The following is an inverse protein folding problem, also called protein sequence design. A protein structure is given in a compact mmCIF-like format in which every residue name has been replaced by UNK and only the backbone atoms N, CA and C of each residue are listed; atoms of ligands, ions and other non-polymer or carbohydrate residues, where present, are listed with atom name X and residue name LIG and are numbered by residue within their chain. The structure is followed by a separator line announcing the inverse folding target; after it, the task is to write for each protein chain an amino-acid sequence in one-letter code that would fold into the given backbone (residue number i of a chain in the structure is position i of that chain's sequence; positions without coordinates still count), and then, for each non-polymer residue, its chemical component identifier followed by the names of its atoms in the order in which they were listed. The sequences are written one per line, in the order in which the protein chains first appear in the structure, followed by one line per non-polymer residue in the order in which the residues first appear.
data_IF_787160326779
#
_entry.id   IF_787160326779
#
_cell.length_a   1.000
_cell.length_b   1.000
_cell.length_c   1.000
_cell.angle_alpha   90.00
_cell.angle_beta   90.00
_cell.angle_gamma   90.00
#
_symmetry.space_group_name_H-M   'P 1'
#
loop_
_entity.id
_entity.type
_entity.pdbx_description
1 polymer ?
#
# COMPACT_ATOMS: atom_id res chain seq x y z
N UNK A 1 -24.87 9.17 1.98
CA UNK A 1 -23.96 9.99 2.07
C UNK A 1 -24.18 12.06 2.23
N UNK A 2 -25.07 11.84 1.25
CA UNK A 2 -25.91 13.68 1.93
C UNK A 2 -26.30 13.89 2.74
N UNK A 3 -26.60 13.22 3.68
CA UNK A 3 -26.92 13.43 5.11
C UNK A 3 -26.20 13.50 6.17
N UNK A 4 -25.21 12.51 5.81
CA UNK A 4 -23.58 12.58 6.85
C UNK A 4 -23.07 13.65 6.71
N UNK A 5 -23.12 14.32 5.14
CA UNK A 5 -21.73 15.48 5.07
C UNK A 5 -22.98 16.45 5.51
N UNK A 6 -24.37 16.79 5.46
CA UNK A 6 -25.08 18.08 5.90
C UNK A 6 -24.55 18.26 7.13
N UNK A 7 -25.05 16.61 7.92
CA UNK A 7 -25.10 16.75 9.61
C UNK A 7 -23.61 16.80 9.96
N UNK A 8 -22.41 16.72 9.55
CA UNK A 8 -20.90 16.79 9.44
C UNK A 8 -21.02 18.68 9.84
N UNK A 9 -21.38 19.32 8.34
CA UNK A 9 -21.07 20.76 8.35
C UNK A 9 -22.02 21.32 9.38
N UNK A 10 -23.09 20.68 9.73
CA UNK A 10 -23.98 21.53 10.72
C UNK A 10 -22.98 21.26 12.38
N UNK A 11 -22.48 20.52 12.58
CA UNK A 11 -21.63 20.34 13.64
C UNK A 11 -20.60 20.75 13.51
N UNK A 12 -19.81 21.20 12.72
CA UNK A 12 -18.78 21.83 12.45
C UNK A 12 -19.12 23.21 12.86
N UNK A 13 -20.07 24.14 12.18
CA UNK A 13 -20.54 25.71 12.31
C UNK A 13 -21.48 25.08 13.98
N UNK A 14 -21.44 24.64 14.80
CA UNK A 14 -21.92 24.68 16.10
C UNK A 14 -20.95 24.41 17.36
N UNK A 15 -19.87 23.81 17.11
CA UNK A 15 -18.96 23.38 17.83
C UNK A 15 -17.91 24.53 17.76
N UNK A 16 -17.85 24.93 18.82
CA UNK A 16 -17.08 25.94 19.64
C UNK A 16 -15.10 25.14 19.29
N UNK A 17 -14.01 25.64 18.92
CA UNK A 17 -13.10 25.61 19.16
C UNK A 17 -12.30 24.90 20.74
N UNK A 18 -12.20 23.77 21.10
CA UNK A 18 -11.77 23.16 21.85
C UNK A 18 -10.20 23.06 22.28
N UNK A 19 -9.35 23.40 22.77
CA UNK A 19 -8.07 23.18 23.12
C UNK A 19 -7.83 21.35 22.87
N UNK A 20 -6.69 21.59 22.02
CA UNK A 20 -6.56 20.08 21.98
C UNK A 20 -6.27 19.61 23.56
N UNK A 21 -6.75 17.91 24.03
CA UNK A 21 -6.40 17.66 25.68
C UNK A 21 -5.17 17.12 25.48
N UNK A 22 -4.80 16.43 26.95
CA UNK A 22 -3.02 15.24 26.92
C UNK A 22 -2.50 15.07 25.61
N UNK A 23 -1.32 14.69 25.51
CA UNK A 23 -0.73 14.77 24.27
C UNK A 23 -0.84 13.00 23.82
N UNK A 24 -1.30 12.72 22.48
CA UNK A 24 -1.53 11.40 22.31
C UNK A 24 -0.01 10.70 22.24
N UNK A 25 -0.14 9.68 22.73
CA UNK A 25 1.10 8.64 22.97
C UNK A 25 1.15 8.39 21.72
N UNK A 26 2.41 8.25 21.37
CA UNK A 26 2.78 7.05 19.75
C UNK A 26 2.25 5.44 19.92
N UNK A 27 2.70 5.24 21.24
CA UNK A 27 1.78 3.15 20.86
C UNK A 27 0.18 3.76 21.24
N UNK A 28 -0.69 4.88 21.00
CA UNK A 28 -2.18 4.93 21.44
C UNK A 28 -2.77 4.41 20.00
N UNK A 29 -3.96 3.60 20.17
CA UNK A 29 -4.67 2.96 18.92
C UNK A 29 -4.61 4.72 18.03
N UNK A 30 -4.24 4.70 16.43
CA UNK A 30 -4.55 5.85 15.25
C UNK A 30 -6.10 5.24 15.23
N UNK A 31 -6.01 3.72 14.46
CA UNK A 31 -7.43 3.26 13.84
C UNK A 31 -7.45 1.89 13.47
N UNK A 32 -8.76 1.45 13.26
CA UNK A 32 -8.58 0.02 13.04
C UNK A 32 -9.56 -0.09 11.63
N UNK A 33 -8.50 -1.13 11.12
CA UNK A 33 -8.75 -1.09 9.51
C UNK A 33 -9.09 -2.37 9.42
N UNK A 34 -10.00 -2.93 8.79
CA UNK A 34 -11.01 -3.90 8.55
C UNK A 34 -10.17 -4.88 7.38
N UNK A 35 -9.84 -6.23 7.58
CA UNK A 35 -9.80 -6.77 5.97
C UNK A 35 -10.48 -8.08 5.73
N UNK A 36 -10.34 -8.36 4.76
CA UNK A 36 -11.65 -9.21 4.16
C UNK A 36 -10.77 -10.21 4.15
N UNK A 37 -11.31 -11.45 5.67
CA UNK A 37 -10.43 -12.43 5.49
C UNK A 37 -10.84 -13.70 4.81
N UNK A 38 -10.46 -14.49 3.94
CA UNK A 38 -10.29 -15.39 3.41
C UNK A 38 -11.20 -16.93 3.68
N UNK A 39 -11.09 -16.60 5.35
CA UNK A 39 -11.49 -18.03 6.28
C UNK A 39 -12.77 -17.43 6.80
N UNK A 40 -13.76 -16.10 7.00
CA UNK A 40 -14.40 -15.55 7.86
C UNK A 40 -14.45 -14.75 7.84
N UNK A 41 -15.60 -13.82 9.24
CA UNK A 41 -15.60 -12.96 9.55
C UNK A 41 -14.02 -11.61 9.44
N UNK A 42 -14.45 -10.23 9.17
CA UNK A 42 -13.59 -9.67 9.41
C UNK A 42 -12.71 -9.04 9.98
N UNK A 43 -11.47 -9.02 9.88
CA UNK A 43 -10.57 -8.71 10.95
C UNK A 43 -10.15 -7.17 11.45
N UNK A 44 -10.30 -6.70 12.67
CA UNK A 44 -10.05 -5.32 12.80
C UNK A 44 -8.27 -5.17 13.17
N UNK A 45 -7.85 -4.86 12.45
CA UNK A 45 -6.17 -4.63 12.71
C UNK A 45 -6.15 -3.42 13.34
N UNK A 46 -5.60 -3.34 14.45
CA UNK A 46 -5.20 -2.35 15.14
C UNK A 46 -3.78 -1.55 14.29
N UNK A 47 -3.92 -0.57 14.32
CA UNK A 47 -2.83 0.29 13.66
C UNK A 47 -2.56 1.24 14.98
N UNK A 48 -1.42 1.82 15.66
CA UNK A 48 -1.10 2.53 16.15
C UNK A 48 -0.29 4.06 15.80
N UNK A 49 -0.42 5.45 16.24
CA UNK A 49 0.11 6.49 15.79
C UNK A 49 1.44 5.99 15.00
N UNK A 50 2.54 5.11 15.71
CA UNK A 50 3.89 4.69 15.25
C UNK A 50 3.98 3.94 14.62
N UNK A 51 3.07 3.41 13.86
CA UNK A 51 3.10 2.04 13.00
C UNK A 51 2.55 3.07 12.03
N UNK A 52 1.87 3.80 11.80
CA UNK A 52 1.37 4.59 10.34
C UNK A 52 2.06 5.48 10.08
N UNK A 53 3.06 6.51 11.31
CA UNK A 53 4.14 7.09 11.05
C UNK A 53 4.98 6.31 10.38
N UNK A 54 5.40 5.82 10.93
CA UNK A 54 6.65 4.55 10.65
C UNK A 54 6.80 4.50 9.17
N UNK A 55 5.09 3.85 8.71
CA UNK A 55 5.09 3.85 7.49
C UNK A 55 5.10 4.52 6.66
N UNK A 56 4.52 6.13 7.05
CA UNK A 56 4.59 7.46 6.30
C UNK A 56 6.02 7.48 5.72
N UNK A 57 7.01 7.77 6.94
CA UNK A 57 8.48 7.62 6.79
C UNK A 57 9.33 6.38 5.66
N UNK A 58 8.68 4.93 5.97
CA UNK A 58 9.33 4.37 5.01
C UNK A 58 8.87 4.29 3.61
N UNK A 59 7.81 5.19 3.61
CA UNK A 59 7.43 5.29 2.00
C UNK A 59 7.99 6.59 1.61
N UNK A 60 8.60 7.62 2.43
CA UNK A 60 9.29 8.59 1.78
C UNK A 60 10.67 8.49 1.62
N UNK A 61 11.22 7.43 2.32
CA UNK A 61 12.82 6.94 2.31
C UNK A 61 12.60 6.14 0.61
N UNK A 62 11.77 5.69 0.26
CA UNK A 62 11.55 4.59 -0.83
C UNK A 62 11.17 4.81 -2.12
N UNK A 63 10.15 6.13 -1.91
CA UNK A 63 9.49 6.29 -3.38
C UNK A 63 9.63 7.91 -3.16
N UNK A 64 10.50 8.98 -4.45
CA UNK A 64 10.62 10.24 -4.88
C UNK A 64 9.36 10.69 -4.22
N UNK A 65 9.49 11.80 -3.40
CA UNK A 65 8.57 12.81 -3.32
C UNK A 65 9.02 13.69 -2.70
N UNK A 66 8.27 14.98 -2.85
CA UNK A 66 8.85 16.32 -1.80
C UNK A 66 7.50 17.28 -1.93
N UNK A 67 7.32 18.35 -1.63
CA UNK A 67 6.40 19.69 -0.91
C UNK A 67 6.00 20.33 -2.29
N UNK A 68 6.61 20.11 -3.50
CA UNK A 68 5.74 20.25 -4.66
C UNK A 68 4.73 19.30 -5.27
N UNK A 69 5.04 17.81 -4.86
CA UNK A 69 3.84 17.15 -5.20
C UNK A 69 2.78 17.43 -5.24
N UNK A 70 1.69 16.68 -6.05
CA UNK A 70 0.43 16.86 -6.77
C UNK A 70 -0.07 15.28 -6.76
N UNK A 71 -0.70 15.16 -4.72
CA UNK A 71 -0.90 13.53 -5.13
C UNK A 71 -2.35 13.20 -5.38
N UNK A 72 -2.93 12.66 -6.50
CA UNK A 72 -4.14 12.05 -6.55
C UNK A 72 -4.42 11.38 -5.71
N UNK A 73 -5.42 11.34 -5.00
CA UNK A 73 -5.79 10.26 -3.82
C UNK A 73 -7.17 9.26 -4.23
N UNK A 74 -7.59 8.88 -5.31
CA UNK A 74 -8.37 7.54 -6.31
C UNK A 74 -8.04 5.99 -5.60
N UNK A 75 -7.15 5.39 -4.34
CA UNK A 75 -7.60 4.71 -4.09
C UNK A 75 -9.04 4.93 -2.63
N UNK A 76 -9.63 3.99 -2.11
CA UNK A 76 -10.36 4.37 -1.15
C UNK A 76 -9.61 4.44 0.26
N UNK A 77 -9.97 5.94 0.65
CA UNK A 77 -9.07 5.96 2.13
C UNK A 77 -9.62 5.83 3.44
N UNK A 78 -10.62 4.63 3.56
CA UNK A 78 -10.52 3.47 4.14
C UNK A 78 -10.16 2.24 4.14
N UNK A 79 -9.46 2.41 3.11
CA UNK A 79 -8.10 0.89 2.71
C UNK A 79 -6.55 1.67 3.30
N UNK A 80 -6.07 0.52 4.04
CA UNK A 80 -4.67 0.90 4.18
C UNK A 80 -3.73 1.68 3.56
N UNK A 81 -3.75 1.15 2.27
CA UNK A 81 -2.62 1.50 1.19
C UNK A 81 -3.53 3.27 0.34
N UNK A 82 -4.92 3.51 0.56
CA UNK A 82 -5.38 5.05 0.32
C UNK A 82 -5.00 5.66 1.08
N UNK A 83 -5.20 5.25 2.89
CA UNK A 83 -4.90 6.26 3.68
C UNK A 83 -3.70 6.29 4.27
N UNK A 84 -2.22 5.81 4.03
CA UNK A 84 -0.86 5.84 3.60
C UNK A 84 -0.65 7.06 3.21
N UNK A 85 -1.01 6.76 1.63
CA UNK A 85 -0.42 7.85 0.38
C UNK A 85 -0.61 9.09 1.18
N UNK A 86 -2.40 9.26 1.77
CA UNK A 86 -2.43 10.81 2.52
C UNK A 86 -1.60 11.09 3.79
N UNK A 87 -1.31 10.10 4.50
CA UNK A 87 -0.70 10.65 5.67
C UNK A 87 1.02 11.02 5.05
N UNK A 88 1.61 9.95 4.05
CA UNK A 88 3.00 10.11 3.49
C UNK A 88 2.73 11.77 2.87
N UNK A 89 1.87 12.12 1.87
CA UNK A 89 1.43 13.44 1.82
C UNK A 89 1.24 14.64 2.10
N UNK A 90 1.29 14.72 3.90
CA UNK A 90 0.75 15.17 5.06
C UNK A 90 1.98 15.73 5.52
N UNK A 91 2.94 14.98 5.49
CA UNK A 91 3.80 15.12 6.27
C UNK A 91 4.78 15.71 5.24
N UNK A 92 5.02 15.81 4.22
CA UNK A 92 5.16 16.83 3.38
C UNK A 92 5.41 18.22 3.31
N UNK A 93 3.54 17.96 3.07
CA UNK A 93 3.10 19.46 3.09
C UNK A 93 2.60 19.27 1.06
N UNK A 94 2.50 17.53 0.72
CA UNK A 94 1.89 18.00 -1.07
C UNK A 94 0.38 18.34 -0.64
N UNK A 95 0.14 18.64 -2.00
CA UNK A 95 -1.27 18.40 -2.43
C UNK A 95 -1.89 17.39 -2.75
N UNK A 96 -2.98 17.27 -2.06
CA UNK A 96 -4.01 16.06 -2.58
C UNK A 96 -5.30 16.95 -2.75
N UNK A 97 -5.29 15.87 -4.40
CA UNK A 97 -6.80 15.94 -4.91
C UNK A 97 -7.50 14.41 -4.55
N UNK A 98 -8.70 14.40 -3.58
CA UNK A 98 -9.34 13.81 -3.74
C UNK A 98 -10.45 13.16 -4.70
N UNK A 99 -10.17 11.90 -5.18
CA UNK A 99 -11.78 11.39 -5.96
C UNK A 99 -12.35 10.56 -5.31
N UNK A 100 -13.70 11.34 -4.92
CA UNK A 100 -15.15 10.14 -4.63
C UNK A 100 -15.46 9.22 -4.80
N UNK A 101 -15.41 8.74 -6.02
CA UNK A 101 -15.23 7.55 -6.62
C UNK A 101 -14.49 7.30 -7.99
N UNK A 102 -13.90 6.42 -8.48
CA UNK A 102 -12.91 5.68 -9.00
C UNK A 102 -14.36 5.73 -10.24
N UNK A 103 -13.38 6.72 -11.31
CA UNK A 103 -13.64 6.82 -12.58
C UNK A 103 -12.57 6.58 -13.66
N UNK A 104 -12.36 6.30 -14.54
CA UNK A 104 -11.19 5.65 -15.68
C UNK A 104 -10.79 7.64 -15.99
N UNK A 105 -11.85 7.90 -16.46
CA UNK A 105 -12.02 9.46 -17.29
C UNK A 105 -11.47 10.69 -16.28
N UNK A 106 -12.54 10.30 -15.15
CA UNK A 106 -12.14 11.69 -13.84
C UNK A 106 -10.69 11.58 -13.60
N UNK A 107 -10.40 9.98 -13.49
CA UNK A 107 -8.78 10.66 -12.98
C UNK A 107 -7.95 11.14 -13.89
N UNK A 108 -7.85 10.48 -15.30
CA UNK A 108 -7.41 11.37 -16.63
C UNK A 108 -7.34 13.02 -16.34
N UNK A 109 -8.86 13.56 -16.26
CA UNK A 109 -9.46 14.70 -16.34
C UNK A 109 -8.53 15.35 -15.14
N UNK A 110 -8.20 14.32 -13.77
CA UNK A 110 -7.89 15.39 -12.73
C UNK A 110 -5.96 15.02 -12.89
N UNK A 111 -5.84 14.43 -13.88
CA UNK A 111 -4.19 14.84 -14.14
C UNK A 111 -4.15 15.57 -14.71
N UNK A 112 -4.64 15.74 -16.17
CA UNK A 112 -4.38 16.75 -16.85
C UNK A 112 -4.86 18.57 -16.33
N UNK A 113 -5.95 18.65 -15.44
CA UNK A 113 -6.29 19.83 -14.84
C UNK A 113 -5.56 20.09 -13.94
N UNK A 114 -4.97 19.31 -12.61
CA UNK A 114 -4.20 19.43 -11.66
C UNK A 114 -2.75 19.19 -11.73
N UNK A 115 -2.30 18.93 -13.11
CA UNK A 115 -1.18 18.51 -13.07
C UNK A 115 -0.73 17.69 -11.68
N UNK A 116 -1.36 16.05 -11.63
CA UNK A 116 -0.98 15.57 -11.09
C UNK A 116 0.62 14.73 -11.23
N UNK A 117 1.43 14.44 -10.36
CA UNK A 117 2.55 13.83 -10.72
C UNK A 117 2.64 12.53 -9.71
N UNK A 118 1.85 11.98 -8.83
CA UNK A 118 1.99 11.03 -8.67
C UNK A 118 0.71 10.66 -8.13
N UNK A 119 0.27 9.25 -8.19
CA UNK A 119 -0.81 8.62 -7.50
C UNK A 119 -0.75 6.94 -7.35
N UNK A 120 -1.61 6.15 -6.69
CA UNK A 120 -1.65 4.60 -6.77
C UNK A 120 -2.81 4.39 -6.73
N UNK A 121 -3.01 3.00 -7.29
CA UNK A 121 -4.06 2.53 -7.57
C UNK A 121 -3.73 1.15 -7.28
N UNK A 122 -4.79 0.48 -7.20
CA UNK A 122 -4.59 -1.08 -7.70
C UNK A 122 -4.61 -1.81 -8.83
N UNK A 123 -4.50 -3.21 -9.41
CA UNK A 123 -4.00 -3.62 -10.39
C UNK A 123 -5.22 -3.08 -11.75
N UNK A 124 -6.21 -3.29 -10.94
CA UNK A 124 -7.59 -3.01 -12.03
C UNK A 124 -7.51 -1.73 -12.67
N UNK A 125 -7.73 -0.61 -11.11
CA UNK A 125 -7.30 0.50 -11.94
C UNK A 125 -6.46 0.90 -12.97
N UNK A 126 -5.39 0.92 -12.75
CA UNK A 126 -4.19 1.11 -13.56
C UNK A 126 -4.45 0.42 -15.51
N UNK A 127 -5.33 -0.67 -15.45
CA UNK A 127 -6.01 -1.30 -16.34
C UNK A 127 -6.72 -0.75 -16.71
N UNK A 128 -7.92 0.13 -16.13
CA UNK A 128 -8.63 0.65 -16.42
C UNK A 128 -8.48 2.23 -17.29
N UNK A 129 -7.53 2.59 -16.38
CA UNK A 129 -7.02 4.30 -17.21
C UNK A 129 -6.27 4.13 -17.88
N UNK A 130 -4.99 2.94 -17.99
CA UNK A 130 -4.40 3.10 -19.35
C UNK A 130 -5.25 2.46 -20.71
N UNK A 131 -6.58 1.56 -20.56
CA UNK A 131 -7.55 1.57 -21.56
C UNK A 131 -8.05 3.05 -22.00
N UNK A 132 -8.71 3.48 -20.99
CA UNK A 132 -9.42 4.79 -21.34
C UNK A 132 -8.12 6.12 -21.83
N UNK A 133 -6.60 6.09 -21.48
CA UNK A 133 -6.37 6.68 -22.30
C UNK A 133 -5.95 6.35 -23.66
N UNK A 134 -5.46 4.84 -23.89
CA UNK A 134 -5.58 4.93 -25.29
C UNK A 134 -7.11 5.35 -25.85
N UNK A 135 -7.98 5.49 -25.45
CA UNK A 135 -9.51 5.47 -26.15
C UNK A 135 -9.55 6.77 -26.25
N UNK A 136 -9.46 7.74 -25.14
CA UNK A 136 -9.45 9.02 -24.93
C UNK A 136 -8.16 9.82 -24.21
N UNK A 137 -7.38 9.81 -25.14
CA UNK A 137 -6.07 10.55 -25.03
C UNK A 137 -6.27 12.12 -23.91
N UNK A 138 -5.67 12.33 -22.67
CA UNK A 138 -5.40 13.40 -22.05
C UNK A 138 -3.97 13.78 -22.15
N UNK A 139 -3.60 14.95 -21.93
CA UNK A 139 -2.25 15.52 -21.19
C UNK A 139 -1.93 15.11 -19.91
N UNK A 140 -1.04 13.54 -20.05
CA UNK A 140 -0.76 12.92 -18.45
C UNK A 140 0.73 13.49 -18.22
N UNK A 141 1.65 14.16 -19.38
CA UNK A 141 2.68 14.84 -19.13
C UNK A 141 3.67 14.94 -17.52
N UNK A 142 2.62 15.27 -17.00
CA UNK A 142 3.10 15.68 -15.33
C UNK A 142 2.61 14.38 -14.08
N UNK A 143 2.59 13.31 -14.91
CA UNK A 143 2.54 11.84 -14.00
C UNK A 143 3.66 11.28 -14.03
N UNK A 144 4.48 11.68 -12.81
CA UNK A 144 5.71 11.27 -12.80
C UNK A 144 5.73 9.51 -12.56
N UNK A 145 4.87 9.28 -11.64
CA UNK A 145 4.96 8.48 -10.25
C UNK A 145 3.80 7.57 -10.21
N UNK A 146 4.10 6.40 -10.96
CA UNK A 146 2.65 5.35 -10.89
C UNK A 146 2.09 4.11 -9.76
N UNK A 147 2.11 4.09 -8.88
CA UNK A 147 2.06 2.94 -8.02
C UNK A 147 1.07 2.22 -8.13
N UNK A 148 1.34 0.79 -7.96
CA UNK A 148 -0.05 -0.31 -7.80
C UNK A 148 0.90 -1.25 -6.45
N UNK A 149 0.00 -1.90 -6.46
CA UNK A 149 0.12 -3.10 -5.45
C UNK A 149 -1.53 -3.45 -4.60
N UNK A 150 -1.43 -4.45 -4.04
CA UNK A 150 -2.34 -5.12 -3.25
C UNK A 150 -2.78 -5.95 -3.75
N UNK A 151 -2.34 -6.90 -5.23
CA UNK A 151 -2.65 -8.21 -5.57
C UNK A 151 -1.53 -8.35 -6.73
N UNK A 152 -1.30 -9.45 -7.33
CA UNK A 152 -0.84 -9.72 -8.32
C UNK A 152 -1.04 -8.83 -9.32
N UNK A 153 0.00 -8.01 -10.43
CA UNK A 153 -0.14 -7.69 -11.80
C UNK A 153 0.30 -8.62 -12.89
N UNK A 154 -1.04 -8.80 -14.19
CA UNK A 154 -0.46 -9.50 -15.32
C UNK A 154 0.68 -8.24 -16.09
N UNK A 155 1.51 -9.35 -16.81
CA UNK A 155 2.62 -8.19 -17.46
C UNK A 155 2.04 -7.24 -18.19
N UNK A 156 0.89 -8.08 -18.82
CA UNK A 156 0.14 -7.35 -19.90
C UNK A 156 -0.39 -5.70 -19.39
N UNK A 157 -0.95 -5.82 -18.29
CA UNK A 157 -1.32 -4.56 -17.83
C UNK A 157 -0.25 -3.33 -17.50
N UNK A 158 0.66 -3.86 -16.92
CA UNK A 158 2.02 -3.00 -17.08
C UNK A 158 2.38 -2.54 -18.10
N UNK A 159 2.79 -3.19 -19.22
CA UNK A 159 3.23 -3.33 -20.66
C UNK A 159 1.98 -2.13 -21.35
N UNK A 160 0.86 -2.32 -20.97
CA UNK A 160 -0.18 -1.34 -21.33
C UNK A 160 0.07 0.16 -20.50
N UNK A 161 0.28 -0.01 -19.30
CA UNK A 161 0.56 0.78 -18.56
C UNK A 161 1.60 1.69 -19.35
N UNK A 162 2.57 1.35 -19.23
CA UNK A 162 4.05 2.08 -20.04
C UNK A 162 3.48 2.56 -21.46
N UNK A 163 2.55 2.17 -21.93
CA UNK A 163 2.69 2.60 -23.35
C UNK A 163 1.64 3.98 -22.95
N UNK A 164 0.96 3.91 -22.14
CA UNK A 164 -0.46 4.99 -21.86
C UNK A 164 0.50 6.28 -21.34
N UNK A 165 1.44 5.84 -20.19
CA UNK A 165 1.89 6.47 -19.63
C UNK A 165 3.77 6.58 -19.93
N UNK A 166 4.03 6.97 -20.97
CA UNK A 166 5.23 6.47 -21.34
C UNK A 166 6.61 7.22 -20.63
N UNK A 167 6.33 8.37 -20.14
CA UNK A 167 7.34 9.35 -19.15
C UNK A 167 7.15 8.72 -17.25
N UNK A 168 6.36 8.06 -17.36
CA UNK A 168 5.75 7.65 -15.82
C UNK A 168 6.82 6.55 -15.24
N UNK A 169 7.28 6.30 -14.11
CA UNK A 169 7.71 5.39 -13.62
C UNK A 169 6.86 4.58 -12.65
N UNK A 170 6.78 3.20 -12.98
CA UNK A 170 5.79 2.57 -12.17
C UNK A 170 6.74 1.43 -11.29
N UNK A 171 5.92 1.60 -9.98
CA UNK A 171 6.37 1.27 -8.97
C UNK A 171 5.31 0.12 -8.43
N UNK A 172 5.63 -0.93 -7.92
CA UNK A 172 4.75 -2.08 -7.52
C UNK A 172 5.18 -2.26 -5.72
N UNK A 173 4.37 -2.25 -4.84
CA UNK A 173 4.60 -2.22 -3.56
C UNK A 173 3.99 -3.25 -3.31
N UNK A 174 4.67 -4.05 -2.51
CA UNK A 174 3.89 -5.14 -1.37
C UNK A 174 3.81 -5.26 0.39
N UNK A 175 2.66 -5.38 0.54
CA UNK A 175 2.55 -5.68 2.29
C UNK A 175 1.12 -5.99 2.37
N UNK A 176 0.87 -5.66 3.57
CA UNK A 176 -1.02 -6.25 4.15
C UNK A 176 -1.15 -4.69 4.88
N UNK A 177 -1.96 -5.06 5.09
CA UNK A 177 -3.25 -3.62 6.60
C UNK A 177 -2.65 -3.73 7.77
N UNK A 178 -1.82 -5.40 7.81
CA UNK A 178 -1.59 -5.60 9.53
C UNK A 178 0.20 -4.82 9.14
N UNK A 179 0.80 -4.30 8.00
CA UNK A 179 2.02 -4.00 8.04
C UNK A 179 1.69 -2.57 7.87
N UNK A 180 0.96 -2.34 7.57
CA UNK A 180 0.54 -0.30 7.72
C UNK A 180 0.63 0.03 6.13
N UNK A 181 0.50 -0.25 5.21
CA UNK A 181 0.68 -1.24 4.57
C UNK A 181 2.04 -1.75 3.37
N UNK A 182 2.95 -0.83 3.55
CA UNK A 182 4.68 -1.05 2.65
C UNK A 182 5.31 -1.83 3.56
N UNK A 183 5.87 -2.73 2.89
CA UNK A 183 6.60 -3.92 3.52
C UNK A 183 8.13 -3.70 2.44
N UNK A 184 7.87 -4.44 1.32
CA UNK A 184 8.33 -4.40 -0.47
C UNK A 184 8.37 -3.30 -1.69
N UNK A 185 9.42 -2.85 -2.06
CA UNK A 185 8.91 -1.93 -3.25
C UNK A 185 9.94 -2.40 -4.51
N UNK A 186 9.46 -2.79 -5.73
CA UNK A 186 10.21 -2.95 -6.94
C UNK A 186 9.60 -1.35 -7.75
N UNK A 187 10.73 -0.65 -7.51
CA UNK A 187 10.92 0.40 -8.93
C UNK A 187 11.55 0.01 -9.93
N UNK A 188 10.98 1.25 -10.61
CA UNK A 188 10.96 1.05 -12.22
C UNK A 188 11.02 0.08 -13.13
N UNK A 189 10.12 -0.36 -12.84
CA UNK A 189 9.09 -2.02 -13.43
C UNK A 189 8.86 -1.56 -14.85
N UNK A 190 9.05 -0.47 -15.45
CA UNK A 190 8.45 0.11 -16.64
C UNK A 190 10.13 -0.51 -17.73
N UNK A 191 11.09 -0.70 -16.95
CA UNK A 191 12.30 -1.23 -17.69
C UNK A 191 12.84 -2.74 -17.09
N UNK A 192 11.87 -3.53 -16.52
CA UNK A 192 11.97 -4.74 -16.70
C UNK A 192 11.22 -5.46 -16.60
N UNK A 193 10.50 -5.59 -17.59
CA UNK A 193 9.48 -6.11 -18.35
C UNK A 193 9.91 -7.46 -18.76
N UNK A 194 10.72 -7.67 -19.33
CA UNK A 194 11.71 -8.36 -20.13
C UNK A 194 12.79 -9.19 -19.38
N UNK A 195 12.92 -9.03 -17.68
CA UNK A 195 13.97 -9.31 -17.01
C UNK A 195 13.07 -10.33 -15.37
N UNK A 196 13.51 -11.07 -15.48
CA UNK A 196 13.08 -12.07 -14.27
C UNK A 196 12.62 -11.01 -12.80
N UNK A 197 13.26 -10.67 -12.91
CA UNK A 197 12.94 -8.99 -11.66
C UNK A 197 11.65 -8.84 -11.23
N UNK A 198 10.67 -8.39 -12.83
CA UNK A 198 9.60 -8.13 -12.98
C UNK A 198 8.31 -8.88 -12.04
N UNK A 199 8.60 -10.31 -12.08
CA UNK A 199 8.33 -11.03 -11.05
C UNK A 199 8.58 -11.05 -9.35
N UNK A 200 9.38 -10.24 -8.89
CA UNK A 200 9.06 -9.46 -7.55
C UNK A 200 8.80 -8.65 -6.95
N UNK A 201 8.23 -9.10 -5.75
CA UNK A 201 7.70 -7.86 -4.95
C UNK A 201 8.89 -6.72 -4.68
N UNK A 202 9.99 -6.82 -5.40
CA UNK A 202 11.02 -5.79 -4.72
C UNK A 202 11.79 -6.35 -3.55
N UNK A 203 12.85 -5.12 -3.29
CA UNK A 203 12.78 -5.52 -1.86
C UNK A 203 12.26 -4.73 -0.57
N UNK A 204 12.71 -5.00 0.39
CA UNK A 204 12.24 -4.69 1.83
C UNK A 204 13.08 -3.41 1.90
N UNK A 205 11.45 -1.98 2.05
CA UNK A 205 11.78 -0.79 2.64
C UNK A 205 13.28 -0.23 3.39
N UNK A 206 13.51 0.64 3.51
CA UNK A 206 14.03 0.87 5.00
C UNK A 206 13.14 0.71 6.06
N UNK A 207 13.60 0.69 7.12
CA UNK A 207 12.64 0.27 8.35
C UNK A 207 11.90 -1.08 8.15
N UNK A 208 11.58 -1.82 7.23
CA UNK A 208 11.23 -3.25 7.36
C UNK A 208 12.79 -4.19 7.53
N UNK A 209 12.00 -5.24 7.66
CA UNK A 209 13.27 -6.32 7.41
C UNK A 209 12.33 -7.72 6.85
N UNK A 210 12.89 -8.64 5.65
CA UNK A 210 12.09 -9.11 5.44
C UNK A 210 12.39 -10.86 5.60
N UNK A 211 12.03 -11.68 5.52
CA UNK A 211 12.94 -13.10 6.09
C UNK A 211 12.48 -14.39 5.63
N UNK A 212 12.39 -15.50 5.41
CA UNK A 212 11.79 -16.54 5.22
C UNK A 212 11.92 -17.76 5.94
N UNK A 213 11.22 -17.92 6.37
CA UNK A 213 11.19 -19.13 7.12
C UNK A 213 10.06 -20.59 7.07
N UNK A 214 11.02 -21.53 8.12
CA UNK A 214 10.19 -22.79 8.06
C UNK A 214 9.01 -22.75 9.09
N UNK A 215 8.25 -23.88 9.11
CA UNK A 215 7.21 -24.41 9.55
C UNK A 215 7.96 -24.62 11.54
N UNK A 216 8.75 -24.32 11.67
CA UNK A 216 9.45 -24.51 13.33
C UNK A 216 10.06 -22.63 13.25
N UNK A 217 9.99 -22.39 12.44
CA UNK A 217 10.58 -20.54 12.80
C UNK A 217 11.36 -20.61 12.26
N UNK A 218 12.42 -21.77 11.96
CA UNK A 218 13.91 -20.99 11.70
C UNK A 218 13.86 -20.44 10.21
N UNK A 219 15.04 -19.64 10.26
CA UNK A 219 15.30 -18.82 8.76
C UNK A 219 16.16 -20.10 7.70
N UNK A 220 15.14 -20.02 6.61
CA UNK A 220 15.72 -19.97 5.23
C UNK A 220 16.46 -20.03 4.98
N UNK A 221 17.82 -20.83 3.90
CA UNK A 221 18.97 -19.58 3.37
C UNK A 221 17.82 -19.15 1.78
N UNK A 222 18.38 -18.02 1.55
CA UNK A 222 18.33 -17.51 0.04
C UNK A 222 17.99 -18.58 -0.97
N UNK A 223 17.11 -18.28 -1.50
CA UNK A 223 16.62 -19.15 -2.87
C UNK A 223 15.25 -20.62 -2.41
N UNK A 224 15.61 -20.77 -0.79
CA UNK A 224 14.67 -21.56 -0.27
C UNK A 224 13.22 -20.69 -0.32
N UNK A 225 12.25 -21.83 -0.38
CA UNK A 225 10.79 -21.60 -0.17
C UNK A 225 10.34 -21.50 1.43
N UNK A 226 9.39 -21.03 1.95
CA UNK A 226 8.87 -20.71 3.08
C UNK A 226 8.20 -19.30 3.43
N UNK A 227 7.81 -19.80 4.79
CA UNK A 227 6.79 -18.42 4.76
C UNK A 227 7.26 -16.88 4.82
N UNK A 228 6.88 -16.12 4.36
CA UNK A 228 7.50 -14.79 4.60
C UNK A 228 6.93 -14.03 6.01
N UNK A 229 8.09 -13.88 6.59
CA UNK A 229 8.53 -13.05 7.76
C UNK A 229 8.61 -11.85 7.73
N UNK A 230 7.91 -10.42 8.11
CA UNK A 230 8.17 -9.27 8.06
C UNK A 230 8.35 -8.99 10.00
N UNK A 231 9.70 -7.55 9.59
CA UNK A 231 9.96 -7.06 11.03
C UNK A 231 9.71 -5.89 10.94
N UNK A 232 9.58 -4.97 11.71
CA UNK A 232 9.53 -2.93 11.66
C UNK A 232 8.44 -2.51 12.27
N UNK A 233 8.57 -1.33 12.62
CA UNK A 233 7.79 -0.84 13.62
C UNK A 233 6.48 -0.35 13.10
N UNK A 234 6.45 -0.22 11.68
CA UNK A 234 4.86 -0.19 11.02
C UNK A 234 4.32 -1.71 11.44
N UNK A 235 4.23 -2.37 11.44
CA UNK A 235 3.70 -3.89 12.45
C UNK A 235 2.59 -3.35 13.51
N UNK A 236 1.44 -3.99 13.21
CA UNK A 236 0.69 -4.06 13.82
C UNK A 236 0.41 -4.20 15.04
N UNK A 237 -0.34 -3.63 16.04
CA UNK A 237 -0.24 -3.79 17.28
C UNK A 237 -1.06 -5.60 17.86
N UNK A 238 -1.69 -5.44 17.00
CA UNK A 238 -3.14 -6.88 16.69
C UNK A 238 -4.07 -6.84 16.12
N UNK A 239 -4.93 -8.01 16.19
CA UNK A 239 -6.03 -7.81 15.76
C UNK A 239 -7.46 -7.43 17.20
N UNK A 240 -8.04 -6.77 16.90
CA UNK A 240 -9.30 -6.15 18.04
C UNK A 240 -10.09 -6.92 18.51
N UNK A 241 -9.91 -7.42 20.03
CA UNK A 241 -10.44 -8.55 20.52
C UNK A 241 -10.56 -10.09 20.03
N UNK A 242 -9.06 -10.48 19.69
CA UNK A 242 -8.91 -11.24 18.94
C UNK A 242 -7.25 -11.73 18.93
N UNK A 243 -7.34 -12.38 20.56
CA UNK A 243 -5.92 -12.22 20.98
C UNK A 243 -5.09 -13.61 20.63
N UNK A 244 -5.98 -14.62 20.73
CA UNK A 244 -5.50 -15.78 19.95
C UNK A 244 -5.07 -15.99 18.87
N UNK A 245 -5.97 -15.44 17.24
CA UNK A 245 -5.40 -14.78 15.72
C UNK A 245 -4.27 -14.08 16.02
N UNK A 246 -4.24 -13.01 16.99
CA UNK A 246 -3.02 -12.28 16.80
C UNK A 246 -2.08 -12.96 17.17
N UNK A 247 -1.89 -14.06 18.33
CA UNK A 247 -0.48 -14.74 18.87
C UNK A 247 -0.21 -15.92 17.36
N UNK A 248 -1.20 -16.14 16.88
CA UNK A 248 -1.10 -16.83 15.29
C UNK A 248 -0.11 -16.36 14.38
N UNK A 249 -0.31 -15.06 14.02
CA UNK A 249 0.36 -13.99 12.98
C UNK A 249 1.66 -13.51 13.86
N UNK A 250 1.70 -12.78 15.19
CA UNK A 250 2.72 -12.34 15.80
C UNK A 250 3.17 -12.78 16.85
N UNK A 251 4.37 -13.83 16.03
CA UNK A 251 5.26 -14.43 17.15
C UNK A 251 7.14 -14.73 16.39
N UNK A 252 7.71 -15.19 17.91
CA UNK A 252 8.99 -14.72 17.52
C UNK A 252 9.56 -13.65 17.34
N UNK A 253 8.81 -12.45 17.65
CA UNK A 253 9.58 -11.01 17.32
C UNK A 253 8.96 -10.97 15.67
N UNK A 254 8.18 -11.07 15.23
CA UNK A 254 7.87 -10.71 13.57
C UNK A 254 6.22 -11.00 13.49
N UNK A 255 6.27 -10.43 12.38
CA UNK A 255 4.30 -11.03 11.81
C UNK A 255 4.92 -11.65 10.40
N UNK A 256 4.00 -12.79 10.74
CA UNK A 256 3.92 -14.09 9.61
C UNK A 256 2.79 -13.72 9.17
N UNK A 257 3.03 -13.49 7.69
CA UNK A 257 1.83 -12.54 6.25
C UNK A 257 0.97 -13.74 6.01
N UNK A 258 1.56 -15.33 6.08
CA UNK A 258 0.69 -16.78 5.68
C UNK A 258 1.29 -16.32 3.83
N UNK A 259 2.04 -15.78 3.38
CA UNK A 259 2.29 -15.57 2.14
C UNK A 259 3.62 -16.87 2.04
N UNK A 260 3.47 -17.31 1.27
CA UNK A 260 5.13 -18.20 0.93
C UNK A 260 6.06 -17.52 -0.53
N UNK A 261 6.98 -18.00 -0.29
CA UNK A 261 8.04 -17.11 -1.12
C UNK A 261 9.47 -17.28 -0.85
N UNK A 262 10.22 -16.65 -1.68
CA UNK A 262 11.59 -16.66 -1.08
C UNK A 262 12.46 -15.45 -1.69
N UNK A 263 13.71 -15.25 -0.55
CA UNK A 263 14.65 -14.17 -1.27
C UNK A 263 15.73 -14.65 -2.12
N UNK A 264 15.75 -14.13 -3.17
CA UNK A 264 17.12 -14.69 -3.89
C UNK A 264 18.32 -13.58 -3.35
N UNK A 265 19.95 -14.07 -3.78
CA UNK A 265 20.72 -13.70 -3.46
C UNK A 265 20.76 -11.97 -3.65
N UNK A 266 20.39 -11.14 -3.93
CA UNK A 266 20.61 -9.88 -3.91
C UNK A 266 19.50 -9.38 -2.73
N UNK A 267 18.44 -10.05 -2.73
CA UNK A 267 17.01 -9.66 -1.51
C UNK A 267 15.94 -9.53 -2.26
N UNK A 268 15.61 -9.81 -3.54
CA UNK A 268 14.34 -9.30 -4.15
C UNK A 268 13.39 -10.46 -3.48
N UNK A 269 12.24 -10.14 -2.95
CA UNK A 269 11.24 -11.44 -2.78
C UNK A 269 10.33 -11.35 -3.64
N UNK A 270 10.60 -12.66 -3.66
CA UNK A 270 9.08 -13.48 -4.80
C UNK A 270 8.26 -14.06 -4.16
N UNK A 271 7.02 -13.83 -4.22
CA UNK A 271 5.72 -14.57 -4.09
C UNK A 271 5.79 -16.29 -4.73
N UNK A 272 5.26 -17.31 -4.55
CA UNK A 272 5.15 -18.42 -4.99
C UNK A 272 3.56 -18.78 -4.87
N UNK A 273 2.86 -18.82 -3.32
CA UNK A 273 1.39 -18.90 -3.34
C UNK A 273 1.45 -18.44 -1.63
N UNK A 274 0.09 -18.73 -1.76
CA UNK A 274 -0.29 -18.29 0.19
C UNK A 274 -0.29 -19.66 0.47
N UNK A 275 0.14 -19.58 1.56
CA UNK A 275 -0.07 -21.03 2.57
C UNK A 275 -1.72 -22.26 2.62
N UNK A 276 -2.78 -21.41 2.86
CA UNK A 276 -4.06 -21.89 2.81
C UNK A 276 -4.77 -22.44 1.34
N UNK A 277 -3.94 -22.00 0.09
CA UNK A 277 -4.24 -22.00 -0.35
C UNK A 277 -3.31 -23.50 -1.50
N UNK A 278 -2.54 -23.39 -1.24
CA UNK A 278 -1.51 -24.86 -1.40
C UNK A 278 -2.53 -26.36 -1.45
N UNK A 279 -2.72 -26.56 -2.18
CA UNK A 279 -3.10 -28.18 -2.35
C UNK A 279 -2.00 -28.84 -2.39
N UNK A 280 -1.76 -29.52 -1.06
CA UNK A 280 -0.84 -30.64 -1.08
C UNK A 280 -1.43 -31.75 -1.87
N UNK A 281 -1.09 -31.96 -2.70
CA UNK A 281 -1.15 -33.63 -3.97
C UNK A 281 -0.05 -34.20 -3.30
#
# INVERSE_FOLDING_TARGET
VSRLAAAYGTVLATVEPAELGEGVAETDLAGLFYTGGTTGASKGVMLTHRNLIANAQHWLASVPQNEHDRSLVMAPMFHAAGSNGILAAIWQGALQVPLGTFDPAAVLDLIEKHRINITLGVPSMLAAIAEEQHANPRNVSSLEVLIHGGSPIATEVVRRSCSAFPTTQLIEVYGATETSPLVALLGNEETLMDDPLARSCGRAVVGCSVSIKNADGSELPRGEVGEVVVCGTNIMKGYWNKPEQTAEVLKHGGYYTGDMGYLDEDGYLFLVDRSKDMIVS
#
